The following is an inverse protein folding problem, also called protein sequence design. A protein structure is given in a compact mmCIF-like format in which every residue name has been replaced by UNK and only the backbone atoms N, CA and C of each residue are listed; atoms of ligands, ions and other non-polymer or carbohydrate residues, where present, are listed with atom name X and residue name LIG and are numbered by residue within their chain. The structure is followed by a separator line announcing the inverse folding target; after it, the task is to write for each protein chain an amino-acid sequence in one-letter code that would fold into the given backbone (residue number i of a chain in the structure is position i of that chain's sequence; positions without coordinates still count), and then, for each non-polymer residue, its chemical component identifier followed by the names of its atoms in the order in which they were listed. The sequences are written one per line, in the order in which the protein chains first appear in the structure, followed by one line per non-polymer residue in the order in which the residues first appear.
data_IF_158584971303
#
_entry.id   IF_158584971303
#
_cell.length_a   1.000
_cell.length_b   1.000
_cell.length_c   1.000
_cell.angle_alpha   90.00
_cell.angle_beta   90.00
_cell.angle_gamma   90.00
#
_symmetry.space_group_name_H-M   'P 1'
#
loop_
_entity.id
_entity.type
_entity.pdbx_description
1 polymer ?
#
# COMPACT_ATOMS: atom_id res chain seq x y z
N UNK A 1 -16.64 -4.43 -21.75
CA UNK A 1 -17.73 -3.16 -21.66
C UNK A 1 -16.72 -1.65 -21.96
N UNK A 2 -17.34 -2.09 -23.32
CA UNK A 2 -16.69 -0.27 -23.79
C UNK A 2 -17.75 0.66 -23.00
N UNK A 3 -17.91 1.59 -21.96
CA UNK A 3 -18.55 2.60 -21.35
C UNK A 3 -18.52 3.67 -22.54
N UNK A 4 -19.72 4.30 -22.80
CA UNK A 4 -20.01 5.79 -23.07
C UNK A 4 -18.89 6.80 -22.62
N UNK A 5 -18.33 7.18 -23.71
CA UNK A 5 -17.60 8.93 -24.21
C UNK A 5 -17.45 9.06 -22.67
N UNK A 6 -16.28 9.80 -22.46
CA UNK A 6 -16.03 11.01 -21.51
C UNK A 6 -16.65 12.18 -21.78
N UNK A 7 -17.29 12.38 -20.66
CA UNK A 7 -18.12 13.69 -20.99
C UNK A 7 -17.20 14.58 -20.80
N UNK A 8 -16.25 15.46 -21.49
CA UNK A 8 -15.50 16.46 -21.61
C UNK A 8 -16.62 17.73 -20.80
N UNK A 9 -17.51 18.32 -21.25
CA UNK A 9 -18.27 19.16 -21.23
C UNK A 9 -18.58 19.83 -19.84
N UNK A 10 -18.91 18.25 -19.24
CA UNK A 10 -19.05 18.84 -17.27
C UNK A 10 -17.88 18.57 -16.98
N UNK A 11 -16.92 18.59 -17.47
CA UNK A 11 -15.35 18.10 -16.79
C UNK A 11 -15.20 20.20 -16.62
N UNK A 12 -15.18 20.54 -17.92
CA UNK A 12 -15.16 22.01 -18.22
C UNK A 12 -16.29 22.95 -17.32
N UNK A 13 -17.54 22.84 -17.48
CA UNK A 13 -18.19 23.22 -16.66
C UNK A 13 -18.60 23.37 -14.93
N UNK A 14 -17.45 22.07 -14.57
CA UNK A 14 -17.30 21.92 -13.49
C UNK A 14 -16.12 22.32 -12.82
N UNK A 15 -15.25 22.49 -13.63
CA UNK A 15 -13.58 22.76 -13.56
C UNK A 15 -13.46 23.61 -11.97
N UNK A 16 -13.83 24.41 -12.12
CA UNK A 16 -14.05 25.47 -10.78
C UNK A 16 -14.00 25.20 -9.87
N UNK A 17 -14.97 24.26 -9.47
CA UNK A 17 -15.43 23.80 -8.25
C UNK A 17 -14.62 22.55 -8.00
N UNK A 18 -14.37 22.05 -8.66
CA UNK A 18 -13.19 20.89 -8.94
C UNK A 18 -12.08 21.26 -8.01
N UNK A 19 -11.51 22.32 -8.53
CA UNK A 19 -10.28 22.97 -8.06
C UNK A 19 -10.40 23.70 -7.15
N UNK A 20 -11.19 24.15 -6.45
CA UNK A 20 -12.02 24.35 -4.75
C UNK A 20 -11.83 23.11 -4.07
N UNK A 21 -12.52 22.45 -4.38
CA UNK A 21 -12.49 20.90 -3.65
C UNK A 21 -10.89 20.49 -3.65
N UNK A 22 -10.19 20.06 -4.52
CA UNK A 22 -8.87 19.54 -4.26
C UNK A 22 -8.15 21.04 -3.31
N UNK A 23 -8.00 22.39 -3.49
CA UNK A 23 -7.21 23.05 -3.13
C UNK A 23 -7.94 22.97 -1.47
N UNK A 24 -9.09 22.66 -1.27
CA UNK A 24 -9.71 22.38 0.50
C UNK A 24 -9.20 21.20 0.90
N UNK A 25 -8.90 20.41 0.41
CA UNK A 25 -7.66 19.17 0.50
C UNK A 25 -7.17 19.26 0.50
N UNK A 26 -6.08 20.10 -0.11
CA UNK A 26 -4.67 20.10 -0.09
C UNK A 26 -4.29 20.99 1.11
N UNK A 27 -5.28 22.50 1.40
CA UNK A 27 -5.02 22.73 2.30
C UNK A 27 -5.83 22.30 3.74
N UNK A 28 -5.88 21.42 3.82
CA UNK A 28 -6.81 20.81 4.85
C UNK A 28 -7.99 21.78 5.90
N UNK A 29 -8.27 21.79 5.00
CA UNK A 29 -10.27 22.75 5.45
C UNK A 29 -10.80 22.46 5.43
N UNK A 30 -10.74 21.12 4.49
CA UNK A 30 -11.82 20.03 5.00
C UNK A 30 -11.33 18.81 4.45
N UNK A 31 -11.86 17.66 4.95
CA UNK A 31 -11.26 16.38 4.42
C UNK A 31 -11.97 15.95 3.54
N UNK A 32 -11.17 14.70 2.78
CA UNK A 32 -11.92 13.81 1.68
C UNK A 32 -13.06 13.78 2.17
N UNK A 33 -13.34 12.80 3.40
CA UNK A 33 -14.28 12.16 3.73
C UNK A 33 -15.28 13.18 4.06
N UNK A 34 -15.58 14.18 4.45
CA UNK A 34 -16.11 15.19 4.96
C UNK A 34 -16.69 15.74 2.99
N UNK A 35 -15.72 15.88 2.37
CA UNK A 35 -16.59 16.36 1.04
C UNK A 35 -17.59 14.99 0.03
N UNK A 36 -16.69 13.98 0.21
CA UNK A 36 -17.25 12.21 -0.28
C UNK A 36 -19.11 12.22 0.48
N UNK A 37 -18.64 12.68 1.45
CA UNK A 37 -20.05 12.78 2.55
C UNK A 37 -20.97 13.35 2.14
N UNK A 38 -20.80 15.07 1.74
CA UNK A 38 -21.72 15.74 0.78
C UNK A 38 -22.14 15.43 -0.13
N UNK A 39 -21.49 14.71 -1.43
CA UNK A 39 -21.75 13.90 -2.19
C UNK A 39 -22.46 12.86 -1.74
N UNK A 40 -22.61 11.94 -1.48
CA UNK A 40 -23.45 10.59 -1.36
C UNK A 40 -24.49 11.17 -0.57
N UNK A 41 -24.72 12.33 -0.16
CA UNK A 41 -26.43 12.99 0.42
C UNK A 41 -26.81 13.27 -0.85
N UNK A 42 -26.20 13.90 -1.62
CA UNK A 42 -26.43 14.34 -2.74
C UNK A 42 -25.99 13.55 -4.00
N UNK A 43 -26.79 12.06 -4.59
CA UNK A 43 -26.18 11.29 -4.85
C UNK A 43 -26.16 11.94 -6.71
N UNK A 44 -26.38 13.13 -7.02
CA UNK A 44 -26.54 13.57 -8.21
C UNK A 44 -25.61 14.96 -8.26
N UNK A 45 -24.71 15.64 -7.50
CA UNK A 45 -23.81 16.30 -7.46
C UNK A 45 -23.06 16.34 -8.82
N UNK A 46 -23.49 17.47 -9.80
CA UNK A 46 -22.54 17.40 -10.55
C UNK A 46 -21.05 17.86 -10.70
N UNK A 47 -20.70 18.01 -9.66
CA UNK A 47 -18.81 18.13 -9.03
C UNK A 47 -18.61 16.94 -9.12
N UNK A 48 -19.59 15.92 -8.29
CA UNK A 48 -19.12 14.64 -8.16
C UNK A 48 -18.64 13.88 -9.05
N UNK A 49 -19.86 13.95 -10.37
CA UNK A 49 -20.26 13.41 -11.43
C UNK A 49 -18.81 14.09 -12.68
N UNK A 50 -18.29 15.05 -12.50
CA UNK A 50 -17.11 15.84 -13.36
C UNK A 50 -15.88 14.94 -12.76
N UNK A 51 -15.81 14.94 -11.29
CA UNK A 51 -14.69 14.26 -10.54
C UNK A 51 -14.34 12.53 -11.02
N UNK A 52 -15.91 12.34 -11.14
CA UNK A 52 -15.56 10.49 -11.74
C UNK A 52 -15.34 10.36 -13.78
N UNK A 53 -15.93 11.41 -14.28
CA UNK A 53 -15.19 11.39 -15.65
C UNK A 53 -14.03 11.78 -15.58
N UNK A 54 -13.41 12.57 -14.75
CA UNK A 54 -11.81 13.12 -14.98
C UNK A 54 -11.02 11.76 -14.42
N UNK A 55 -11.36 11.03 -13.68
CA UNK A 55 -11.09 9.53 -12.90
C UNK A 55 -11.23 9.02 -14.26
N UNK A 56 -12.26 8.63 -15.04
CA UNK A 56 -12.47 7.54 -16.22
C UNK A 56 -11.61 8.26 -17.39
N UNK A 57 -11.01 9.22 -16.98
CA UNK A 57 -10.09 9.69 -17.93
C UNK A 57 -8.80 9.85 -17.75
N UNK A 58 -8.40 9.65 -16.78
CA UNK A 58 -6.98 9.27 -15.61
C UNK A 58 -6.66 8.01 -15.96
N UNK A 59 -7.79 7.34 -16.02
CA UNK A 59 -7.72 5.55 -16.13
C UNK A 59 -8.11 4.90 -17.54
N UNK A 60 -8.91 5.78 -17.91
CA UNK A 60 -8.60 5.21 -19.99
C UNK A 60 -6.63 5.23 -20.10
N UNK A 61 -6.40 6.61 -19.61
CA UNK A 61 -5.30 6.90 -20.12
C UNK A 61 -3.93 6.22 -19.73
N UNK A 62 -4.10 6.06 -18.68
CA UNK A 62 -3.26 4.72 -17.63
C UNK A 62 -3.29 3.10 -18.87
N UNK A 63 -4.79 2.59 -18.99
CA UNK A 63 -4.74 1.71 -19.69
C UNK A 63 -4.01 1.80 -20.99
N UNK A 64 -4.20 2.88 -21.20
CA UNK A 64 -3.62 3.14 -23.26
C UNK A 64 -2.11 2.97 -22.68
N UNK A 65 -1.31 3.71 -22.20
CA UNK A 65 0.00 3.68 -21.99
C UNK A 65 0.37 2.39 -21.29
N UNK A 66 -0.60 1.43 -20.52
CA UNK A 66 0.16 0.05 -19.67
C UNK A 66 0.00 -0.67 -20.83
N UNK A 67 -0.93 -1.08 -21.80
CA UNK A 67 -1.32 -1.98 -23.32
C UNK A 67 0.21 -1.39 -23.96
N UNK A 68 0.47 -0.61 -24.50
CA UNK A 68 1.52 -0.10 -24.81
C UNK A 68 2.53 -0.37 -24.48
N UNK A 69 3.54 -0.44 -23.09
CA UNK A 69 4.66 0.00 -22.59
C UNK A 69 4.42 -1.49 -21.97
N UNK A 70 5.46 -1.98 -22.83
CA UNK A 70 6.26 -3.68 -21.91
C UNK A 70 6.96 -3.08 -20.77
N UNK A 71 8.01 -2.15 -20.83
CA UNK A 71 8.43 -2.28 -19.31
C UNK A 71 7.61 -1.61 -18.22
N UNK A 72 6.67 -0.53 -18.67
CA UNK A 72 5.80 -0.28 -17.42
C UNK A 72 4.67 -1.36 -16.90
N UNK A 73 4.29 -2.35 -17.89
CA UNK A 73 4.04 -3.86 -17.36
C UNK A 73 4.56 -4.51 -16.45
N UNK A 74 5.86 -5.15 -16.74
CA UNK A 74 7.00 -5.46 -15.53
C UNK A 74 6.95 -4.87 -14.25
N UNK A 75 6.98 -3.60 -14.70
CA UNK A 75 7.13 -2.46 -13.40
C UNK A 75 5.94 -3.11 -12.43
N UNK A 76 4.73 -2.78 -12.65
CA UNK A 76 3.76 -3.03 -12.21
C UNK A 76 3.42 -4.67 -11.43
N UNK A 77 3.60 -5.06 -12.80
CA UNK A 77 3.69 -6.85 -12.33
C UNK A 77 4.78 -7.45 -11.28
N UNK A 78 5.55 -6.90 -11.37
CA UNK A 78 6.95 -6.96 -9.88
C UNK A 78 6.62 -6.48 -8.68
N UNK A 79 6.52 -4.98 -8.66
CA UNK A 79 5.26 -4.45 -7.61
C UNK A 79 4.26 -5.16 -7.05
N UNK A 80 3.15 -5.44 -7.83
CA UNK A 80 2.44 -6.78 -7.78
C UNK A 80 2.38 -8.19 -7.19
N UNK A 81 2.92 -8.69 -7.33
CA UNK A 81 4.03 -9.68 -6.97
C UNK A 81 4.75 -9.99 -5.59
N UNK A 82 5.52 -8.47 -5.47
CA UNK A 82 6.04 -8.05 -3.95
C UNK A 82 4.66 -8.36 -2.97
N UNK A 83 3.43 -7.35 -3.48
CA UNK A 83 2.59 -6.85 -2.81
C UNK A 83 1.47 -8.11 -2.39
N UNK A 84 1.18 -8.76 -3.41
CA UNK A 84 0.16 -10.24 -3.33
C UNK A 84 1.37 -11.26 -2.65
N UNK A 85 2.43 -11.46 -2.83
CA UNK A 85 3.08 -12.18 -1.96
C UNK A 85 3.42 -11.68 -0.46
N UNK A 86 3.54 -10.47 -0.07
CA UNK A 86 3.69 -10.21 1.10
C UNK A 86 1.66 -10.71 1.62
N UNK A 87 0.81 -10.09 1.00
CA UNK A 87 -0.91 -10.94 1.34
C UNK A 87 -0.90 -11.75 1.99
N UNK A 88 -0.15 -12.40 0.87
CA UNK A 88 -0.17 -14.42 1.43
C UNK A 88 0.78 -14.84 2.21
N UNK A 89 1.80 -14.25 2.89
CA UNK A 89 1.84 -14.21 4.11
C UNK A 89 1.13 -14.16 5.63
N UNK A 90 0.44 -12.37 4.97
CA UNK A 90 0.14 -11.76 6.01
C UNK A 90 -1.59 -12.82 6.29
N UNK A 91 -1.81 -13.98 5.63
CA UNK A 91 -2.96 -15.16 5.71
C UNK A 91 -2.56 -15.87 7.05
N UNK A 92 -1.05 -15.85 6.77
CA UNK A 92 0.14 -17.27 7.33
C UNK A 92 -0.04 -16.39 8.98
N UNK A 93 0.58 -15.19 9.14
CA UNK A 93 1.02 -14.26 10.15
C UNK A 93 -0.40 -14.07 10.74
N UNK A 94 -1.52 -13.81 10.40
CA UNK A 94 -3.32 -14.39 10.86
C UNK A 94 -3.44 -15.07 11.33
N UNK A 95 -2.77 -16.07 12.28
CA UNK A 95 -2.53 -17.35 12.58
C UNK A 95 -3.99 -17.17 14.19
N UNK A 96 -5.23 -17.89 13.38
CA UNK A 96 -6.29 -18.03 14.42
C UNK A 96 -7.94 -17.82 13.15
N UNK A 97 -8.37 -19.91 12.83
CA UNK A 97 -9.87 -20.45 12.20
C UNK A 97 -9.15 -19.90 11.11
N UNK A 98 -7.78 -20.18 10.11
CA UNK A 98 -7.91 -20.08 8.87
C UNK A 98 -7.98 -18.72 8.10
N UNK A 99 -7.48 -17.33 8.41
CA UNK A 99 -7.74 -16.65 8.09
C UNK A 99 -8.95 -15.66 8.23
N UNK A 100 -10.35 -16.33 8.88
CA UNK A 100 -11.56 -15.83 8.29
C UNK A 100 -11.82 -15.12 9.69
N UNK A 101 -12.02 -14.20 9.76
CA UNK A 101 -12.98 -12.94 11.29
C UNK A 101 -14.26 -13.64 11.30
N UNK A 102 -14.20 -14.43 11.89
CA UNK A 102 -15.16 -15.60 12.55
C UNK A 102 -16.86 -15.04 13.25
N UNK A 103 -16.68 -13.77 13.83
CA UNK A 103 -17.10 -12.87 14.18
C UNK A 103 -18.09 -12.09 13.25
N UNK A 104 -19.18 -11.53 13.50
CA UNK A 104 -20.28 -10.54 13.10
C UNK A 104 -20.15 -9.06 13.36
N UNK A 105 -19.02 -9.20 14.96
CA UNK A 105 -19.12 -7.75 15.32
C UNK A 105 -17.80 -6.94 14.78
N UNK A 106 -18.43 -5.78 14.51
CA UNK A 106 -17.78 -4.91 14.03
C UNK A 106 -16.26 -4.39 14.67
N UNK A 107 -16.77 -4.16 15.86
CA UNK A 107 -15.40 -4.15 16.89
C UNK A 107 -14.36 -4.69 16.94
N UNK A 108 -14.97 -6.00 16.85
CA UNK A 108 -13.53 -7.29 16.95
C UNK A 108 -12.72 -7.70 15.70
N UNK A 109 -13.77 -7.26 15.00
CA UNK A 109 -12.73 -6.76 13.63
C UNK A 109 -12.28 -5.90 12.64
N UNK A 110 -12.08 -4.49 13.52
CA UNK A 110 -11.19 -3.75 13.32
C UNK A 110 -10.22 -3.66 14.88
N UNK A 111 -10.73 -4.01 15.91
CA UNK A 111 -8.98 -4.52 16.30
C UNK A 111 -8.43 -5.72 15.60
N UNK A 112 -8.88 -6.65 15.22
CA UNK A 112 -8.14 -7.71 14.65
C UNK A 112 -7.42 -7.26 13.48
N UNK A 113 -8.03 -6.44 12.81
CA UNK A 113 -7.16 -5.68 11.04
C UNK A 113 -6.09 -4.67 12.23
N UNK A 114 -6.07 -3.88 12.98
CA UNK A 114 -5.47 -3.20 13.97
C UNK A 114 -3.93 -3.50 14.48
N UNK A 115 -4.33 -5.12 15.01
CA UNK A 115 -3.41 -5.81 15.78
C UNK A 115 -2.81 -6.29 14.16
N UNK A 116 -3.23 -7.25 13.09
CA UNK A 116 -2.53 -7.54 11.92
C UNK A 116 -1.30 -6.29 11.48
N UNK A 117 -2.28 -5.03 11.61
CA UNK A 117 -1.32 -4.13 10.68
C UNK A 117 -0.18 -3.85 11.60
N UNK A 118 -0.16 -3.68 12.82
CA UNK A 118 1.04 -3.45 13.63
C UNK A 118 2.13 -4.46 13.59
N UNK A 119 1.55 -5.55 13.43
CA UNK A 119 2.58 -6.90 13.06
C UNK A 119 2.83 -7.14 12.20
N UNK A 120 1.96 -6.57 10.80
CA UNK A 120 3.08 -6.31 9.50
C UNK A 120 4.17 -5.06 9.06
N UNK A 121 3.77 -4.06 10.28
CA UNK A 121 4.82 -2.76 10.15
C UNK A 121 5.89 -3.00 10.91
N UNK A 122 5.84 -4.25 12.02
CA UNK A 122 6.63 -4.94 12.91
C UNK A 122 7.79 -5.87 11.97
N UNK A 123 7.21 -6.46 11.39
CA UNK A 123 8.09 -7.64 10.19
C UNK A 123 8.80 -6.57 9.05
N UNK A 124 8.17 -5.95 8.53
CA UNK A 124 8.89 -5.08 7.54
C UNK A 124 9.87 -3.86 7.98
N UNK A 125 9.52 -3.87 9.54
CA UNK A 125 11.03 -2.82 10.14
C UNK A 125 12.05 -4.14 10.39
N UNK A 126 11.58 -5.10 10.98
CA UNK A 126 12.92 -6.00 10.76
C UNK A 126 13.35 -6.74 9.84
N UNK A 127 12.51 -6.52 8.66
CA UNK A 127 12.75 -6.82 7.49
C UNK A 127 14.40 -6.27 6.77
N UNK A 128 13.94 -4.50 6.93
CA UNK A 128 14.34 -3.71 6.59
C UNK A 128 15.93 -3.53 7.38
N UNK A 129 16.12 -3.36 8.97
CA UNK A 129 17.21 -3.46 9.56
C UNK A 129 17.85 -5.26 8.73
N UNK A 130 17.26 -6.06 9.03
CA UNK A 130 18.01 -7.41 8.34
C UNK A 130 18.77 -7.22 6.96
N UNK A 131 18.09 -6.39 5.83
CA UNK A 131 18.45 -5.90 4.31
C UNK A 131 19.90 -5.44 5.00
N UNK A 132 19.74 -4.32 5.50
CA UNK A 132 20.65 -2.97 6.29
C UNK A 132 21.81 -3.86 6.61
N UNK A 133 21.79 -4.48 7.77
CA UNK A 133 22.52 -5.05 8.33
C UNK A 133 23.60 -5.63 6.83
N UNK A 134 22.60 -6.67 6.46
CA UNK A 134 23.75 -7.31 5.31
C UNK A 134 24.09 -6.57 3.95
N UNK A 135 23.48 -5.61 3.77
CA UNK A 135 24.22 -4.54 2.66
C UNK A 135 25.45 -3.79 2.94
N UNK A 136 25.45 -3.56 4.90
CA UNK A 136 26.58 -2.94 5.48
C UNK A 136 27.80 -3.63 4.91
N UNK A 137 27.99 -5.29 4.73
CA UNK A 137 29.22 -5.94 4.26
C UNK A 137 29.79 -5.34 3.09
N UNK A 138 31.07 -5.35 2.93
CA UNK A 138 31.68 -4.86 1.87
C UNK A 138 31.78 -5.76 0.86
N UNK A 139 31.18 -6.74 1.19
CA UNK A 139 31.16 -7.62 -0.22
C UNK A 139 30.03 -7.40 -1.24
N UNK A 140 28.76 -6.42 -0.35
CA UNK A 140 27.51 -6.43 -1.56
C UNK A 140 27.68 -4.96 -2.14
N UNK A 141 29.08 -4.39 -1.67
CA UNK A 141 29.28 -2.54 -2.00
C UNK A 141 29.07 -2.33 -3.43
N UNK A 142 29.65 -3.32 -4.32
CA UNK A 142 29.83 -3.00 -5.63
C UNK A 142 29.06 -4.25 -6.10
N UNK A 143 28.72 -5.27 -5.69
CA UNK A 143 27.57 -6.28 -6.50
C UNK A 143 26.51 -5.67 -6.53
N UNK A 144 25.85 -4.83 -6.54
CA UNK A 144 24.32 -4.48 -6.97
C UNK A 144 24.69 -3.45 -7.96
N UNK A 145 23.92 -3.38 -8.74
CA UNK A 145 23.47 -2.71 -9.36
C UNK A 145 22.29 -1.20 -9.26
N UNK A 146 22.23 -0.50 -10.19
CA UNK A 146 20.99 0.17 -9.73
C UNK A 146 19.66 -0.41 -9.96
N UNK A 147 19.40 -1.53 -10.76
CA UNK A 147 18.11 -2.10 -11.28
C UNK A 147 18.08 -2.91 -10.13
N UNK A 148 18.81 -3.92 -9.45
CA UNK A 148 18.88 -4.59 -8.48
C UNK A 148 18.47 -3.87 -6.66
N UNK A 149 18.87 -2.58 -6.83
CA UNK A 149 18.50 -1.68 -5.26
C UNK A 149 17.46 -0.78 -5.62
N UNK A 150 16.77 -0.87 -7.75
CA UNK A 150 15.64 -1.03 -7.29
C UNK A 150 14.39 -2.04 -6.72
N UNK A 151 14.65 -3.08 -7.04
CA UNK A 151 13.93 -4.39 -6.75
C UNK A 151 14.08 -4.69 -5.59
N UNK A 152 15.07 -4.12 -4.73
CA UNK A 152 15.29 -4.31 -2.88
C UNK A 152 13.37 -3.93 -2.31
N UNK A 153 12.91 -4.99 -1.41
CA UNK A 153 11.88 -5.04 -0.83
C UNK A 153 12.05 -5.27 0.57
N UNK A 154 11.92 -5.25 1.71
CA UNK A 154 11.57 -5.31 2.86
C UNK A 154 9.99 -6.52 2.69
N UNK A 155 9.17 -6.85 2.26
CA UNK A 155 8.34 -7.49 2.18
C UNK A 155 8.12 -8.99 2.17
N UNK A 156 9.68 -9.14 2.17
CA UNK A 156 9.38 -10.88 2.39
C UNK A 156 9.16 -11.75 3.72
N UNK A 157 8.74 -13.11 3.93
CA UNK A 157 7.93 -13.31 5.37
C UNK A 157 8.73 -14.85 4.66
N UNK A 158 9.19 -15.74 3.82
CA UNK A 158 9.90 -17.02 4.37
C UNK A 158 10.24 -17.39 5.54
N UNK A 159 11.17 -16.06 6.29
CA UNK A 159 11.64 -16.46 7.58
C UNK A 159 11.38 -16.87 8.27
N UNK A 160 10.19 -16.42 8.56
CA UNK A 160 9.19 -16.05 10.04
C UNK A 160 8.67 -17.64 10.24
N UNK A 161 8.86 -18.50 11.04
CA UNK A 161 8.39 -19.48 11.63
C UNK A 161 6.62 -19.28 12.07
N UNK A 162 5.90 -19.44 11.61
CA UNK A 162 4.02 -18.82 12.66
C UNK A 162 3.92 -20.36 13.01
N UNK A 163 4.76 -21.31 13.36
CA UNK A 163 4.38 -22.64 14.01
C UNK A 163 5.27 -23.03 14.69
N UNK A 164 5.37 -23.29 15.47
CA UNK A 164 6.46 -24.02 16.65
C UNK A 164 6.26 -23.19 18.03
N UNK A 165 6.97 -24.36 18.71
CA UNK A 165 7.27 -23.41 20.59
C UNK A 165 8.61 -22.04 20.26
N UNK A 166 7.64 -20.52 20.48
CA UNK A 166 8.49 -19.64 20.84
C UNK A 166 9.15 -19.62 22.02
N UNK A 167 10.46 -19.54 22.64
CA UNK A 167 11.20 -19.48 23.64
C UNK A 167 11.25 -17.79 23.81
N UNK A 168 10.11 -16.95 24.40
CA UNK A 168 10.57 -15.24 24.12
C UNK A 168 11.84 -15.70 25.36
N UNK A 169 12.62 -14.11 25.31
CA UNK A 169 13.48 -13.95 26.08
C UNK A 169 13.32 -12.58 25.38
N UNK A 170 12.82 -11.61 26.37
CA UNK A 170 12.79 -10.36 26.51
C UNK A 170 13.96 -9.18 27.07
N UNK A 171 14.98 -10.11 27.12
CA UNK A 171 16.21 -9.47 27.43
C UNK A 171 17.16 -9.89 26.53
N UNK A 172 16.66 -10.55 25.39
CA UNK A 172 17.84 -10.77 24.40
C UNK A 172 17.08 -10.05 23.01
N UNK A 173 18.07 -9.40 22.47
CA UNK A 173 17.88 -8.54 21.40
C UNK A 173 18.42 -8.96 20.03
N UNK A 174 17.92 -8.88 18.82
CA UNK A 174 18.48 -9.04 17.65
C UNK A 174 20.40 -8.30 17.64
N UNK A 175 21.20 -9.52 17.43
CA UNK A 175 22.35 -8.93 17.21
C UNK A 175 22.49 -8.12 15.54
N UNK A 176 22.37 -6.91 15.14
CA UNK A 176 22.06 -6.22 14.38
C UNK A 176 23.65 -5.31 14.45
N UNK A 177 24.52 -5.28 13.58
CA UNK A 177 25.53 -4.22 13.33
C UNK A 177 24.85 -2.35 13.88
N UNK A 178 24.15 -2.39 13.22
CA UNK A 178 23.79 -1.17 13.90
C UNK A 178 23.45 -0.74 14.84
N UNK A 179 23.26 -1.53 16.01
CA UNK A 179 22.99 -1.06 17.55
C UNK A 179 23.87 -1.49 18.59
N UNK A 180 25.29 -1.01 17.93
CA UNK A 180 26.73 -1.27 18.60
C UNK A 180 27.56 -0.46 18.71
N UNK A 181 27.27 0.87 17.89
CA UNK A 181 28.09 1.79 18.03
C UNK A 181 27.65 3.16 18.54
N UNK A 182 27.35 3.24 19.84
CA UNK A 182 27.37 4.71 20.75
C UNK A 182 28.37 4.47 21.52
N UNK A 183 29.30 5.14 21.61
CA UNK A 183 30.95 5.30 22.39
C UNK A 183 30.40 6.04 24.05
#
# INVERSE_FOLDING_TARGET
MMGRAIRWDLIAEQYDQMIKYATAIRTGTASTEAILRRFTRAASHSTYQAMLEVGRAVKTIFVARYLRDRDLQREIHDGLNVAEGWNGGNQVLFYGKGGDIATNRRDEQELSVACLHVLQAAVAYVNTLLVQDVLAEPAWADALTAEDRRGLTPLFWTHVAPYGEVKLNMTKRLALRGEGRAG
#
